data_IF_410326208325
#
_entry.id   IF_410326208325
#
_cell.length_a   1.000
_cell.length_b   1.000
_cell.length_c   1.000
_cell.angle_alpha   90.00
_cell.angle_beta   90.00
_cell.angle_gamma   90.00
#
_symmetry.space_group_name_H-M   'P 1'
#
loop_
_entity.id
_entity.type
_entity.pdbx_description
1 polymer ?
#
# COMPACT_ATOMS: atom_id res chain seq x y z
N UNK A 1 -62.05 -5.33 128.38
CA UNK A 1 -61.55 -6.20 127.22
C UNK A 1 -60.74 -5.59 125.81
N UNK A 2 -59.70 -4.67 126.14
CA UNK A 2 -59.46 -3.87 124.61
C UNK A 2 -58.64 -4.75 124.13
N UNK A 3 -59.07 -4.65 122.55
CA UNK A 3 -57.57 -6.08 121.82
C UNK A 3 -58.20 -5.46 120.51
N UNK A 4 -57.22 -5.05 119.62
CA UNK A 4 -57.71 -5.06 118.33
C UNK A 4 -58.03 -3.90 117.67
N UNK A 5 -57.38 -2.66 118.01
CA UNK A 5 -57.97 -1.56 116.66
C UNK A 5 -55.81 -1.02 116.35
N UNK A 6 -55.10 -1.70 116.48
CA UNK A 6 -53.44 -1.35 116.36
C UNK A 6 -52.91 -1.94 115.24
N UNK A 7 -53.85 -2.67 114.32
CA UNK A 7 -52.66 -2.70 112.79
C UNK A 7 -52.60 -2.53 111.80
N UNK A 8 -53.00 -1.53 111.66
CA UNK A 8 -53.27 -0.60 110.22
C UNK A 8 -52.15 0.78 110.63
N UNK A 9 -51.49 1.04 111.62
CA UNK A 9 -50.99 2.31 111.87
C UNK A 9 -49.29 2.37 111.29
N UNK A 10 -48.85 1.28 111.44
CA UNK A 10 -47.49 0.68 110.75
C UNK A 10 -47.11 0.34 109.18
N UNK A 11 -48.74 0.17 108.41
CA UNK A 11 -48.32 -0.48 107.15
C UNK A 11 -48.40 0.62 106.10
N UNK A 12 -48.94 2.04 106.39
CA UNK A 12 -48.82 3.07 105.53
C UNK A 12 -47.17 3.56 105.17
N UNK A 13 -46.47 3.79 106.25
CA UNK A 13 -45.39 3.97 106.21
C UNK A 13 -44.33 3.29 104.94
N UNK A 14 -44.21 2.02 105.69
CA UNK A 14 -43.64 1.12 104.55
C UNK A 14 -43.52 1.30 103.20
N UNK A 15 -45.16 1.17 103.19
CA UNK A 15 -45.61 1.47 101.56
C UNK A 15 -45.28 2.47 100.84
N UNK A 16 -45.23 3.69 101.44
CA UNK A 16 -44.49 4.66 100.86
C UNK A 16 -43.05 4.64 100.33
N UNK A 17 -41.66 4.02 101.12
CA UNK A 17 -40.91 3.84 101.02
C UNK A 17 -40.91 2.62 99.70
N UNK A 18 -41.69 1.71 99.85
CA UNK A 18 -41.30 0.97 98.56
C UNK A 18 -42.42 1.74 97.25
N UNK A 19 -42.71 2.30 97.37
CA UNK A 19 -43.04 3.19 96.25
C UNK A 19 -41.95 4.30 95.72
N UNK A 20 -41.59 4.94 96.49
CA UNK A 20 -40.39 6.05 96.60
C UNK A 20 -39.48 5.23 95.75
N UNK A 21 -38.78 3.73 96.17
CA UNK A 21 -38.09 3.24 95.76
C UNK A 21 -38.74 2.75 94.38
N UNK A 22 -39.38 2.22 94.51
CA UNK A 22 -40.19 1.78 92.56
C UNK A 22 -40.29 3.31 91.90
N UNK A 23 -40.66 4.38 92.00
CA UNK A 23 -40.60 5.52 91.48
C UNK A 23 -39.12 5.88 90.91
N UNK A 24 -37.94 5.84 92.22
CA UNK A 24 -36.45 5.74 91.73
C UNK A 24 -35.69 4.67 91.00
N UNK A 25 -36.19 3.85 90.80
CA UNK A 25 -36.45 2.47 89.76
C UNK A 25 -36.35 3.24 88.58
N UNK A 26 -38.03 3.62 88.38
CA UNK A 26 -38.68 4.13 86.89
C UNK A 26 -38.47 4.84 86.43
N UNK A 27 -37.73 5.91 86.99
CA UNK A 27 -37.04 7.25 86.68
C UNK A 27 -35.66 6.84 86.29
N UNK A 28 -34.98 6.29 86.58
CA UNK A 28 -34.07 5.99 86.17
C UNK A 28 -34.03 4.70 85.14
N UNK A 29 -34.74 4.08 84.91
CA UNK A 29 -35.23 2.94 83.84
C UNK A 29 -35.62 3.65 82.83
N UNK A 30 -36.00 5.23 82.86
CA UNK A 30 -36.61 5.75 82.07
C UNK A 30 -35.48 6.92 81.85
N UNK A 31 -34.51 7.57 82.13
CA UNK A 31 -33.48 8.10 81.72
C UNK A 31 -32.66 7.15 81.03
N UNK A 32 -31.97 6.00 81.76
CA UNK A 32 -31.46 5.18 80.96
C UNK A 32 -32.30 5.06 79.27
N UNK A 33 -33.34 4.35 78.98
CA UNK A 33 -34.06 4.38 78.14
C UNK A 33 -33.99 5.46 77.03
N UNK A 34 -34.24 6.84 77.85
CA UNK A 34 -33.73 8.30 76.82
C UNK A 34 -32.90 8.12 76.17
N UNK A 35 -31.93 8.13 77.39
CA UNK A 35 -30.16 8.30 76.53
C UNK A 35 -29.94 6.87 75.59
N UNK A 36 -30.47 5.59 75.67
CA UNK A 36 -30.69 4.90 74.38
C UNK A 36 -31.16 5.00 73.35
N UNK A 37 -32.15 5.83 73.35
CA UNK A 37 -32.99 6.21 72.43
C UNK A 37 -31.98 7.27 72.02
N UNK A 38 -31.45 8.19 72.47
CA UNK A 38 -30.87 9.42 71.62
C UNK A 38 -29.85 9.16 70.95
N UNK A 39 -28.94 7.64 71.30
CA UNK A 39 -27.63 7.22 70.75
C UNK A 39 -28.07 6.85 69.70
N UNK A 40 -29.39 5.93 69.86
CA UNK A 40 -29.96 5.14 68.86
C UNK A 40 -30.65 6.22 67.68
N UNK A 41 -31.03 7.33 67.43
CA UNK A 41 -31.02 8.42 67.17
C UNK A 41 -30.11 8.78 66.34
N UNK A 42 -28.88 9.49 67.36
CA UNK A 42 -27.48 10.09 66.17
C UNK A 42 -27.09 8.79 65.52
N UNK A 43 -27.46 7.47 65.60
CA UNK A 43 -26.69 6.21 65.18
C UNK A 43 -27.46 6.41 63.63
N UNK A 44 -28.66 6.37 63.66
CA UNK A 44 -29.14 6.64 62.60
C UNK A 44 -29.45 7.76 61.75
N UNK A 45 -28.89 9.02 62.23
CA UNK A 45 -28.67 10.09 61.69
C UNK A 45 -27.07 9.87 60.49
N UNK A 46 -26.14 9.49 61.73
CA UNK A 46 -24.97 9.46 60.82
C UNK A 46 -25.31 7.98 59.75
N UNK A 47 -26.05 7.57 60.05
CA UNK A 47 -25.65 5.83 58.70
C UNK A 47 -26.84 6.89 57.50
N UNK A 48 -28.15 7.59 58.03
CA UNK A 48 -28.74 8.60 56.71
C UNK A 48 -27.31 9.16 56.19
N UNK A 49 -26.76 10.22 56.79
CA UNK A 49 -25.86 10.70 56.26
C UNK A 49 -24.87 9.94 55.26
N UNK A 50 -24.17 8.83 56.00
CA UNK A 50 -23.42 8.00 55.43
C UNK A 50 -23.78 7.23 53.97
N UNK A 51 -25.48 7.58 54.13
CA UNK A 51 -26.12 6.40 52.93
C UNK A 51 -26.27 7.87 51.63
N UNK A 52 -26.94 8.96 52.40
CA UNK A 52 -26.83 10.05 51.29
C UNK A 52 -25.27 10.11 50.57
N UNK A 53 -24.14 10.17 51.10
CA UNK A 53 -23.16 10.51 50.64
C UNK A 53 -22.68 9.52 49.43
N UNK A 54 -23.00 8.10 50.08
CA UNK A 54 -23.02 6.99 48.94
C UNK A 54 -23.48 6.99 47.70
N UNK A 55 -24.79 7.49 47.85
CA UNK A 55 -25.60 7.87 46.51
C UNK A 55 -25.31 8.99 45.54
N UNK A 56 -24.94 9.91 46.67
CA UNK A 56 -23.95 10.80 45.44
C UNK A 56 -22.89 11.03 45.02
N UNK A 57 -22.06 9.76 45.74
CA UNK A 57 -21.00 9.50 44.94
C UNK A 57 -20.86 8.24 43.89
N UNK A 58 -22.20 7.21 43.97
CA UNK A 58 -22.67 5.93 43.10
C UNK A 58 -23.11 7.27 41.84
N UNK A 59 -23.78 8.24 42.38
CA UNK A 59 -24.43 9.30 41.01
C UNK A 59 -22.98 9.84 39.81
N UNK A 60 -22.00 10.42 40.47
CA UNK A 60 -20.71 11.08 40.06
C UNK A 60 -20.32 9.79 39.67
N UNK A 61 -20.06 8.23 39.82
CA UNK A 61 -19.57 7.74 38.96
C UNK A 61 -20.21 7.16 37.73
N UNK A 62 -21.80 6.84 38.05
CA UNK A 62 -22.43 6.59 37.50
C UNK A 62 -22.16 7.45 35.33
N UNK A 63 -22.12 8.92 36.07
CA UNK A 63 -22.09 9.79 34.99
C UNK A 63 -20.72 9.88 34.43
N UNK A 64 -19.84 9.44 35.01
CA UNK A 64 -18.77 9.44 34.96
C UNK A 64 -18.16 8.15 34.02
N UNK A 65 -19.13 6.90 33.82
CA UNK A 65 -18.97 5.87 33.44
C UNK A 65 -19.88 5.98 32.10
N UNK A 66 -20.35 6.78 32.13
CA UNK A 66 -21.28 6.98 30.85
C UNK A 66 -20.85 7.92 29.99
N UNK A 67 -19.82 9.35 30.58
CA UNK A 67 -18.71 9.77 29.63
C UNK A 67 -18.20 9.19 28.70
N UNK A 68 -17.24 8.18 29.86
CA UNK A 68 -15.95 7.69 29.34
C UNK A 68 -16.73 6.82 28.47
N UNK A 69 -17.18 6.20 28.71
CA UNK A 69 -18.22 5.17 27.27
C UNK A 69 -18.71 5.74 26.02
N UNK A 70 -19.20 6.84 26.38
CA UNK A 70 -19.24 7.37 25.23
C UNK A 70 -18.01 8.40 24.75
N UNK A 71 -17.45 8.78 25.07
CA UNK A 71 -15.61 9.47 25.21
C UNK A 71 -15.54 8.00 23.83
N UNK A 72 -15.30 6.35 24.26
CA UNK A 72 -14.82 5.68 23.82
C UNK A 72 -15.64 5.23 22.66
N UNK A 73 -16.89 5.17 22.68
CA UNK A 73 -17.75 5.02 21.87
C UNK A 73 -17.42 6.08 19.96
N UNK A 74 -17.44 7.19 20.65
CA UNK A 74 -16.67 8.09 19.40
C UNK A 74 -15.17 7.65 19.29
N UNK A 75 -14.33 7.54 19.62
CA UNK A 75 -13.09 7.05 19.70
C UNK A 75 -13.12 6.06 18.47
N UNK A 76 -13.56 4.71 18.97
CA UNK A 76 -13.82 3.79 18.13
C UNK A 76 -14.41 3.80 16.68
N UNK A 77 -15.50 4.45 16.74
CA UNK A 77 -16.11 5.43 15.73
C UNK A 77 -15.36 6.31 15.02
N UNK A 78 -14.33 6.75 15.31
CA UNK A 78 -13.45 7.31 14.45
C UNK A 78 -12.40 6.91 13.87
N UNK A 79 -11.63 5.95 14.62
CA UNK A 79 -11.00 4.53 13.82
C UNK A 79 -11.27 4.09 12.90
N UNK A 80 -12.80 3.75 13.09
CA UNK A 80 -13.26 2.33 11.92
C UNK A 80 -13.73 3.44 10.97
N UNK A 81 -13.56 4.58 10.82
CA UNK A 81 -13.90 5.96 9.56
C UNK A 81 -12.19 6.31 9.15
N UNK A 82 -11.28 5.69 9.97
CA UNK A 82 -10.18 6.20 9.48
C UNK A 82 -9.60 4.59 8.73
N UNK A 83 -10.16 3.32 9.52
CA UNK A 83 -9.63 2.19 9.21
C UNK A 83 -10.70 1.90 7.86
N UNK A 84 -11.52 2.31 7.29
CA UNK A 84 -12.14 2.34 6.47
C UNK A 84 -11.69 3.59 5.07
N UNK A 85 -10.95 4.34 5.78
CA UNK A 85 -10.50 5.27 4.63
C UNK A 85 -9.43 4.38 3.82
N UNK A 86 -8.12 4.36 5.20
CA UNK A 86 -6.88 3.36 4.32
C UNK A 86 -7.47 2.14 3.77
N UNK A 87 -8.37 1.51 4.31
CA UNK A 87 -9.21 0.05 3.42
C UNK A 87 -9.41 0.90 1.99
N UNK A 88 -10.12 1.77 1.65
CA UNK A 88 -10.82 1.79 0.18
C UNK A 88 -9.47 2.47 -0.37
N UNK A 89 -8.53 3.20 -0.02
CA UNK A 89 -7.40 3.45 -0.79
C UNK A 89 -6.64 2.44 -1.12
N UNK A 90 -6.54 1.48 -0.33
CA UNK A 90 -5.62 0.17 -1.06
C UNK A 90 -6.31 -0.56 -1.54
N UNK A 91 -7.67 -0.93 -1.38
CA UNK A 91 -8.22 -1.48 -2.43
C UNK A 91 -8.44 -1.04 -4.00
N UNK A 92 -8.31 0.98 -4.27
CA UNK A 92 -8.34 1.33 -4.78
C UNK A 92 -6.72 1.13 -5.89
N UNK A 93 -5.64 1.10 -5.06
CA UNK A 93 -4.03 0.32 -5.48
C UNK A 93 -4.14 -1.10 -5.73
N UNK A 94 -4.60 -1.84 -5.09
CA UNK A 94 -4.83 -2.89 -5.56
C UNK A 94 -5.39 -3.30 -7.22
N UNK A 95 -6.60 -2.87 -7.34
CA UNK A 95 -7.44 -2.32 -8.65
C UNK A 95 -6.44 -1.94 -9.77
N UNK A 96 -5.60 -0.44 -9.15
CA UNK A 96 -5.17 -0.22 -10.14
C UNK A 96 -3.55 -1.13 -10.69
N UNK A 97 -3.02 -2.12 -10.05
CA UNK A 97 -1.82 -2.49 -10.25
C UNK A 97 -2.65 -4.23 -10.62
N UNK A 98 -4.35 -4.70 -10.51
CA UNK A 98 -4.37 -5.89 -11.33
C UNK A 98 -4.96 -5.11 -12.97
N UNK A 99 -4.87 -3.79 -13.03
CA UNK A 99 -5.33 -3.40 -14.44
C UNK A 99 -3.92 -3.07 -14.95
N UNK A 100 -2.38 -2.61 -14.01
CA UNK A 100 -1.56 -3.03 -14.90
C UNK A 100 -0.66 -4.19 -15.46
N UNK A 101 -0.77 -5.08 -14.32
CA UNK A 101 -0.73 -6.39 -14.61
C UNK A 101 -1.50 -7.03 -15.83
N UNK A 102 -2.72 -6.37 -15.94
CA UNK A 102 -3.69 -7.05 -17.35
C UNK A 102 -3.42 -6.32 -18.41
N UNK A 103 -2.64 -5.06 -18.75
CA UNK A 103 -2.26 -4.27 -19.76
C UNK A 103 -0.65 -5.00 -20.13
N UNK A 104 -0.02 -5.10 -18.98
CA UNK A 104 1.33 -5.81 -19.36
C UNK A 104 1.28 -7.32 -20.05
N UNK A 105 0.23 -8.15 -20.07
CA UNK A 105 0.34 -9.49 -19.97
C UNK A 105 -0.61 -9.26 -21.58
N UNK A 106 -1.51 -8.13 -21.22
CA UNK A 106 -1.71 -7.80 -22.91
C UNK A 106 -1.18 -7.48 -23.66
N UNK A 107 0.05 -6.53 -23.40
CA UNK A 107 1.24 -6.32 -24.56
C UNK A 107 2.01 -7.20 -24.81
N UNK A 108 2.59 -8.02 -23.59
CA UNK A 108 3.09 -9.36 -23.81
C UNK A 108 2.78 -10.67 -24.98
N UNK A 109 1.47 -10.82 -24.74
CA UNK A 109 0.61 -11.53 -25.66
C UNK A 109 0.39 -11.50 -27.20
N UNK A 110 0.57 -10.31 -27.29
CA UNK A 110 0.54 -8.76 -28.17
C UNK A 110 2.03 -9.39 -29.11
N UNK A 111 3.01 -8.68 -28.11
CA UNK A 111 4.20 -9.01 -28.77
C UNK A 111 4.78 -10.16 -28.99
N UNK A 112 4.30 -11.41 -28.42
CA UNK A 112 4.16 -12.78 -28.84
C UNK A 112 3.94 -13.40 -29.80
N UNK A 113 3.14 -12.63 -30.64
CA UNK A 113 1.95 -13.14 -32.00
C UNK A 113 2.84 -12.31 -32.54
N UNK A 114 3.30 -11.09 -32.91
CA UNK A 114 4.25 -10.15 -33.41
C UNK A 114 5.36 -10.67 -33.80
N UNK A 115 5.98 -11.37 -32.71
CA UNK A 115 7.15 -12.09 -33.18
C UNK A 115 6.92 -13.03 -34.11
N UNK A 116 5.97 -14.21 -33.79
CA UNK A 116 6.01 -15.49 -34.64
C UNK A 116 5.14 -15.08 -35.83
N UNK A 117 4.63 -13.73 -36.18
CA UNK A 117 4.11 -13.39 -38.08
C UNK A 117 5.32 -12.90 -38.44
N UNK A 118 6.25 -12.03 -37.14
CA UNK A 118 7.33 -11.43 -37.86
C UNK A 118 8.58 -12.81 -38.64
N UNK A 119 8.71 -14.05 -37.64
CA UNK A 119 9.08 -15.08 -38.01
C UNK A 119 9.02 -15.97 -39.25
N UNK A 120 6.97 -16.24 -39.39
CA UNK A 120 6.77 -16.18 -40.82
C UNK A 120 7.16 -15.33 -41.94
N UNK A 121 7.06 -14.38 -41.72
CA UNK A 121 7.60 -13.56 -42.95
C UNK A 121 8.54 -13.48 -43.23
N UNK A 122 9.62 -13.04 -42.27
CA UNK A 122 11.35 -13.80 -42.63
C UNK A 122 11.53 -15.25 -43.33
N UNK A 123 10.84 -15.76 -42.91
CA UNK A 123 11.38 -17.28 -44.15
C UNK A 123 10.31 -17.23 -44.86
N UNK A 124 9.48 -16.53 -45.31
CA UNK A 124 8.69 -16.23 -47.07
C UNK A 124 9.49 -15.18 -47.44
N UNK A 125 10.46 -14.38 -47.08
CA UNK A 125 11.33 -13.46 -47.60
C UNK A 125 12.73 -14.11 -48.01
N UNK A 126 13.09 -15.04 -47.09
CA UNK A 126 14.45 -15.75 -47.32
C UNK A 126 14.43 -16.77 -48.41
N UNK A 127 12.84 -17.56 -48.68
CA UNK A 127 12.70 -18.05 -49.64
C UNK A 127 12.57 -17.57 -50.74
N UNK A 128 11.59 -16.38 -50.90
CA UNK A 128 11.35 -15.28 -52.24
C UNK A 128 13.15 -15.13 -52.77
N UNK A 129 13.53 -14.72 -51.63
CA UNK A 129 15.23 -14.07 -51.73
C UNK A 129 15.51 -15.27 -52.83
N UNK A 130 15.90 -16.74 -52.02
CA UNK A 130 16.44 -17.41 -52.48
C UNK A 130 15.88 -18.00 -54.27
N UNK A 131 14.39 -17.92 -54.07
CA UNK A 131 14.28 -18.01 -56.05
C UNK A 131 14.70 -17.01 -56.81
N UNK A 132 14.58 -15.55 -56.17
CA UNK A 132 15.28 -14.50 -57.37
C UNK A 132 17.20 -14.71 -57.81
N UNK A 133 17.31 -14.94 -56.67
CA UNK A 133 18.86 -15.87 -56.59
C UNK A 133 19.12 -16.80 -57.90
N UNK A 134 18.11 -18.05 -58.18
CA UNK A 134 18.37 -18.94 -59.03
C UNK A 134 17.96 -18.50 -60.36
N UNK A 135 16.84 -17.80 -60.53
CA UNK A 135 16.32 -16.99 -61.38
C UNK A 135 17.44 -16.04 -61.95
N UNK A 136 18.16 -15.25 -61.29
CA UNK A 136 18.76 -14.47 -61.69
C UNK A 136 20.34 -14.88 -62.40
N UNK A 137 20.75 -15.85 -61.83
CA UNK A 137 21.61 -16.80 -61.90
C UNK A 137 21.13 -17.40 -63.41
N UNK A 138 20.19 -18.41 -63.24
CA UNK A 138 19.47 -19.02 -64.38
C UNK A 138 19.56 -17.52 -65.84
N UNK A 139 19.35 -16.62 -65.48
CA UNK A 139 19.49 -15.63 -66.58
C UNK A 139 20.77 -15.31 -66.98
N UNK A 140 21.69 -15.01 -66.33
CA UNK A 140 23.22 -14.99 -66.29
C UNK A 140 24.07 -16.30 -66.48
N UNK A 141 23.80 -17.36 -66.84
CA UNK A 141 23.90 -18.41 -67.34
C UNK A 141 23.24 -18.41 -68.53
N UNK A 142 22.12 -18.19 -68.93
CA UNK A 142 21.72 -18.07 -70.41
C UNK A 142 22.27 -16.94 -71.52
N UNK A 143 22.63 -15.58 -70.52
CA UNK A 143 23.40 -14.77 -71.11
C UNK A 143 24.70 -14.91 -71.59
N UNK A 144 25.12 -15.73 -70.66
CA UNK A 144 26.75 -16.15 -70.70
C UNK A 144 26.79 -17.12 -71.98
N UNK A 145 25.92 -18.20 -72.03
CA UNK A 145 25.78 -19.05 -73.58
C UNK A 145 25.35 -18.61 -74.55
N UNK A 146 24.76 -17.54 -74.78
CA UNK A 146 24.48 -16.90 -75.92
C UNK A 146 25.49 -15.72 -76.40
N UNK A 147 26.58 -15.15 -75.34
CA UNK A 147 27.94 -14.49 -75.62
C UNK A 147 28.66 -15.32 -76.00
N UNK A 148 28.81 -16.48 -75.32
CA UNK A 148 29.82 -17.66 -75.56
C UNK A 148 29.59 -17.98 -77.23
N UNK A 149 28.38 -18.62 -77.62
CA UNK A 149 27.72 -18.88 -78.82
C UNK A 149 28.30 -17.87 -80.07
N UNK A 150 27.58 -16.51 -79.33
CA UNK A 150 28.40 -15.07 -80.46
C UNK A 150 29.88 -15.07 -80.86
N UNK A 151 30.54 -14.92 -79.78
CA UNK A 151 32.17 -15.14 -79.79
C UNK A 151 32.52 -16.55 -80.13
N UNK A 152 31.90 -17.58 -80.52
CA UNK A 152 32.33 -18.96 -80.66
C UNK A 152 31.90 -18.87 -83.09
N UNK A 153 30.33 -17.91 -83.03
CA UNK A 153 30.72 -17.72 -84.51
C UNK A 153 30.83 -16.44 -85.02
N UNK A 154 31.66 -15.55 -84.50
CA UNK A 154 32.35 -14.90 -84.52
C UNK A 154 33.96 -14.80 -85.07
N UNK A 155 34.74 -16.03 -84.04
CA UNK A 155 35.70 -16.68 -84.41
C UNK A 155 35.04 -17.50 -85.77
N UNK A 156 34.60 -18.02 -86.11
CA UNK A 156 34.25 -19.19 -87.03
C UNK A 156 33.76 -18.10 -88.86
N UNK A 157 33.80 -17.15 -88.46
CA UNK A 157 33.58 -16.19 -89.21
C UNK A 157 34.63 -15.58 -89.83
N UNK A 158 35.23 -15.34 -88.85
CA UNK A 158 37.22 -14.57 -88.87
C UNK A 158 37.81 -15.76 -89.53
N UNK A 159 37.79 -16.92 -89.33
CA UNK A 159 38.41 -17.98 -89.70
C UNK A 159 38.41 -18.66 -91.70
N UNK A 160 36.80 -17.52 -91.34
CA UNK A 160 36.29 -17.98 -93.08
C UNK A 160 36.81 -16.87 -94.21
N UNK A 161 37.39 -16.13 -93.52
CA UNK A 161 38.05 -15.17 -94.31
C UNK A 161 39.21 -15.66 -94.96
N UNK A 162 39.91 -15.39 -96.48
CA UNK A 162 40.85 -15.70 -96.81
C UNK A 162 41.83 -14.94 -96.42
N UNK A 163 43.41 -15.51 -95.80
CA UNK A 163 44.34 -14.60 -95.75
C UNK A 163 44.65 -14.01 -97.34
N UNK A 164 44.15 -12.70 -97.08
CA UNK A 164 45.19 -11.56 -98.04
C UNK A 164 46.15 -11.22 -96.56
N UNK A 165 46.79 -11.61 -96.56
CA UNK A 165 47.75 -10.63 -95.55
C UNK A 165 48.36 -9.17 -95.71
N UNK A 166 48.70 -8.57 -94.37
CA UNK A 166 49.71 -7.58 -94.77
C UNK A 166 49.90 -7.20 -93.36
N UNK A 167 51.28 -7.05 -93.09
CA UNK A 167 51.79 -6.53 -91.59
C UNK A 167 51.46 -5.35 -91.31
N UNK A 168 51.37 -5.51 -89.96
CA UNK A 168 51.15 -4.07 -89.49
C UNK A 168 51.81 -3.85 -88.08
N UNK A 169 52.70 -3.85 -87.33
CA UNK A 169 53.16 -3.09 -86.04
C UNK A 169 52.47 -2.41 -85.59
N UNK A 170 51.75 -2.08 -84.52
CA UNK A 170 51.77 -0.83 -83.84
C UNK A 170 51.90 -1.32 -81.97
N UNK A 171 52.92 -0.96 -81.40
CA UNK A 171 53.69 -0.77 -80.10
C UNK A 171 52.23 -1.16 -79.08
N UNK A 172 52.57 -2.19 -77.72
CA UNK A 172 51.96 -2.01 -76.41
C UNK A 172 52.50 -0.53 -75.85
N UNK A 173 51.20 0.03 -75.05
CA UNK A 173 51.10 0.57 -74.16
C UNK A 173 50.36 0.38 -73.39
N UNK A 174 50.97 -0.40 -72.13
CA UNK A 174 50.46 -0.25 -70.52
C UNK A 174 49.87 0.57 -70.40
N UNK A 175 48.42 1.15 -70.05
CA UNK A 175 48.34 2.83 -69.20
C UNK A 175 47.06 2.12 -68.39
N UNK A 176 47.00 1.48 -67.62
CA UNK A 176 46.58 2.08 -65.88
C UNK A 176 47.65 2.50 -65.14
N UNK A 177 47.57 4.27 -64.25
CA UNK A 177 46.26 3.39 -63.28
C UNK A 177 46.05 5.56 -63.26
N UNK A 178 44.77 5.74 -62.87
CA UNK A 178 44.65 7.06 -62.43
C UNK A 178 44.32 6.64 -61.01
N UNK A 179 45.94 7.20 -60.36
CA UNK A 179 46.31 7.69 -59.22
C UNK A 179 44.43 8.64 -58.85
N UNK A 180 43.98 8.67 -57.88
CA UNK A 180 43.06 9.46 -57.09
C UNK A 180 42.96 9.39 -55.96
N UNK A 181 44.13 9.04 -54.70
CA UNK A 181 43.79 9.25 -53.42
C UNK A 181 43.77 10.64 -52.78
N UNK A 182 42.82 11.25 -52.80
CA UNK A 182 42.62 12.13 -51.60
C UNK A 182 41.98 11.76 -50.51
N UNK A 183 42.53 11.65 -49.62
CA UNK A 183 42.23 11.80 -48.01
C UNK A 183 40.68 11.39 -47.34
N UNK A 184 40.73 10.00 -46.49
CA UNK A 184 39.82 10.01 -45.20
C UNK A 184 39.35 11.25 -44.48
N UNK A 185 38.00 11.46 -44.41
CA UNK A 185 37.65 12.25 -43.67
C UNK A 185 36.56 11.61 -42.74
N UNK A 186 36.81 10.70 -41.66
CA UNK A 186 35.73 10.38 -40.88
C UNK A 186 34.74 11.16 -40.55
N UNK A 187 33.46 11.09 -40.70
CA UNK A 187 32.68 12.53 -41.26
C UNK A 187 31.28 11.89 -40.62
N UNK A 188 31.12 11.25 -39.37
CA UNK A 188 29.88 11.21 -38.83
C UNK A 188 28.29 11.64 -39.23
N UNK A 189 27.97 10.70 -39.77
CA UNK A 189 26.44 11.25 -40.33
C UNK A 189 25.78 10.49 -38.73
N UNK A 190 25.92 11.17 -37.82
CA UNK A 190 25.49 11.25 -36.51
C UNK A 190 24.47 12.83 -36.83
N UNK A 191 23.54 12.95 -37.88
CA UNK A 191 22.54 13.95 -37.66
C UNK A 191 21.87 13.23 -36.56
N UNK A 192 21.64 13.81 -35.07
CA UNK A 192 21.80 15.23 -34.57
C UNK A 192 20.73 15.80 -34.38
N UNK A 193 19.08 15.04 -34.20
CA UNK A 193 18.25 16.23 -34.32
C UNK A 193 17.26 15.40 -33.16
N UNK A 194 17.50 14.19 -32.35
CA UNK A 194 16.50 13.72 -31.51
C UNK A 194 16.40 14.08 -29.51
N UNK A 195 17.98 14.84 -29.45
CA UNK A 195 18.22 14.62 -27.88
C UNK A 195 18.15 15.63 -27.96
N UNK A 196 17.16 16.82 -27.40
CA UNK A 196 17.34 18.34 -26.28
C UNK A 196 15.74 18.58 -26.57
N UNK A 197 14.54 18.00 -25.57
CA UNK A 197 13.81 18.80 -24.76
C UNK A 197 13.91 18.17 -23.22
N UNK A 198 15.10 18.81 -22.93
CA UNK A 198 15.14 18.73 -21.52
C UNK A 198 14.71 20.39 -20.82
N UNK A 199 13.36 20.77 -20.86
CA UNK A 199 12.94 21.66 -20.10
C UNK A 199 12.25 21.11 -19.11
N UNK A 200 12.60 22.05 -17.68
CA UNK A 200 13.05 21.11 -16.66
C UNK A 200 11.50 21.05 -15.97
N UNK A 201 10.95 20.48 -15.26
CA UNK A 201 9.88 20.31 -14.08
C UNK A 201 10.61 19.93 -12.94
N UNK A 202 11.36 20.30 -11.94
CA UNK A 202 11.47 20.54 -10.12
C UNK A 202 10.88 19.15 -9.88
N UNK A 203 11.89 18.67 -9.46
CA UNK A 203 11.86 18.07 -7.92
C UNK A 203 10.86 17.90 -7.16
N UNK A 204 9.86 16.92 -7.18
CA UNK A 204 9.78 16.73 -5.39
C UNK A 204 10.22 15.38 -4.93
N UNK A 205 11.30 15.12 -4.36
CA UNK A 205 11.45 14.50 -3.52
C UNK A 205 10.73 14.37 -2.32
N UNK A 206 9.87 13.98 -2.27
CA UNK A 206 9.28 14.02 -1.20
C UNK A 206 9.51 11.98 -0.48
N UNK A 207 10.68 12.16 -0.10
CA UNK A 207 10.54 11.72 1.93
C UNK A 207 10.14 10.33 2.16
N UNK A 208 10.68 9.07 1.48
CA UNK A 208 11.14 7.97 2.84
C UNK A 208 10.47 8.45 4.14
N UNK A 209 9.73 7.86 4.25
CA UNK A 209 8.83 8.55 6.02
C UNK A 209 9.62 7.23 6.77
N UNK A 210 11.12 7.18 6.92
CA UNK A 210 11.64 6.72 7.91
C UNK A 210 12.81 7.35 7.95
N UNK A 211 12.68 8.19 8.79
CA UNK A 211 13.18 9.24 9.82
C UNK A 211 12.47 9.68 11.06
N UNK A 212 13.63 9.35 12.02
CA UNK A 212 13.33 9.91 13.77
C UNK A 212 11.79 9.01 14.01
N UNK A 213 12.11 7.63 14.53
CA UNK A 213 11.54 7.85 16.12
C UNK A 213 12.93 7.19 16.92
N UNK A 214 13.66 8.53 17.47
CA UNK A 214 14.41 8.25 18.41
C UNK A 214 13.94 7.41 19.59
N UNK A 215 14.87 6.75 19.79
CA UNK A 215 14.79 6.04 21.26
C UNK A 215 14.83 6.35 22.43
N UNK A 216 13.54 6.58 22.56
CA UNK A 216 13.24 7.30 24.21
C UNK A 216 13.02 6.45 25.31
N UNK A 217 14.47 5.47 26.21
CA UNK A 217 14.59 4.85 27.19
C UNK A 217 13.48 5.70 28.24
N UNK A 218 12.77 5.07 28.55
CA UNK A 218 11.73 4.90 30.07
C UNK A 218 12.14 3.85 31.04
N UNK A 219 13.31 4.94 31.86
CA UNK A 219 13.61 3.73 33.15
C UNK A 219 12.08 4.31 33.49
N UNK A 220 11.33 2.91 33.98
CA UNK A 220 10.54 2.99 35.12
C UNK A 220 10.64 1.11 35.33
#
# INVERSE_FOLDING_TARGET
MFGNVFLHRGRAPARFAELETLVERVDGERAEAVEAKTAQEEAVEALEARLAAAVDEMEALSDRVEAVTAAKAREVAALNRQAGKALAVRDARVAELRDEVDRVNGALRGAYETIKDLRVDKAGVERDLAREKERAEGVMDAMRAELERVVSASREMLSQQPAAGADGEEQGVLSSPLKGGVDGRRGRLLSGDLARRASGRKRRRHDSGMGLLEEDEVDI
#
